data_IF_051263702191
#
_entry.id   IF_051263702191
#
_cell.length_a   1.000
_cell.length_b   1.000
_cell.length_c   1.000
_cell.angle_alpha   90.00
_cell.angle_beta   90.00
_cell.angle_gamma   90.00
#
_symmetry.space_group_name_H-M   'P 1'
#
loop_
_entity.id
_entity.type
_entity.pdbx_description
1 polymer ?
#
# COMPACT_ATOMS: atom_id res chain seq x y z
N UNK A 1 5.85 13.70 -25.76
CA UNK A 1 5.36 13.66 -24.70
C UNK A 1 6.17 12.27 -23.66
N UNK A 2 6.69 12.89 -22.06
CA UNK A 2 7.12 11.66 -21.64
C UNK A 2 6.55 10.38 -21.73
N UNK A 3 8.15 9.72 -21.50
CA UNK A 3 7.76 8.02 -21.68
C UNK A 3 7.00 7.12 -20.72
N UNK A 4 5.66 7.32 -21.08
CA UNK A 4 5.20 6.27 -20.08
C UNK A 4 5.78 5.21 -19.27
N UNK A 5 5.62 5.25 -18.25
CA UNK A 5 6.40 3.98 -16.92
C UNK A 5 5.45 3.61 -16.41
N UNK A 6 5.99 2.55 -15.35
CA UNK A 6 4.90 1.43 -15.17
C UNK A 6 5.63 1.20 -13.14
N UNK A 7 4.54 1.93 -12.91
CA UNK A 7 4.40 1.63 -11.38
C UNK A 7 4.11 0.52 -10.82
N UNK A 8 4.63 -0.12 -9.79
CA UNK A 8 4.26 -1.56 -9.02
C UNK A 8 4.30 -1.09 -7.06
N UNK A 9 3.50 -1.15 -7.01
CA UNK A 9 2.53 -1.41 -5.56
C UNK A 9 2.62 -2.87 -5.12
N UNK A 10 3.41 -3.11 -4.14
CA UNK A 10 3.31 -4.50 -3.55
C UNK A 10 3.24 -4.70 -2.22
N UNK A 11 2.09 -4.53 -1.55
CA UNK A 11 2.12 -4.95 -0.07
C UNK A 11 1.76 -6.69 0.68
N UNK A 12 2.50 -6.47 1.41
CA UNK A 12 2.39 -7.94 2.18
C UNK A 12 1.35 -8.25 2.96
N UNK A 13 1.22 -9.35 3.68
CA UNK A 13 0.35 -9.41 4.90
C UNK A 13 1.47 -9.62 6.07
N UNK A 14 0.55 -9.39 7.26
CA UNK A 14 1.18 -9.68 8.56
C UNK A 14 1.88 -10.51 9.36
N UNK A 15 3.13 -10.63 10.22
CA UNK A 15 3.67 -11.82 10.60
C UNK A 15 4.53 -12.47 9.76
N UNK A 16 4.89 -12.56 8.87
CA UNK A 16 5.67 -13.54 8.19
C UNK A 16 7.16 -12.99 8.71
N UNK A 17 7.80 -11.93 9.39
CA UNK A 17 8.93 -11.56 10.26
C UNK A 17 8.60 -11.85 11.81
N UNK A 18 7.85 -12.22 12.24
CA UNK A 18 7.04 -12.69 13.67
C UNK A 18 7.07 -14.16 13.69
N UNK A 19 6.37 -14.58 12.73
CA UNK A 19 7.05 -15.97 12.76
C UNK A 19 8.32 -16.73 12.10
N UNK A 20 9.24 -15.50 11.65
CA UNK A 20 10.61 -15.49 11.73
C UNK A 20 11.31 -15.39 13.07
N UNK A 21 10.72 -14.92 14.14
CA UNK A 21 10.78 -14.66 15.30
C UNK A 21 10.86 -15.47 16.32
N UNK A 22 9.88 -16.39 16.13
CA UNK A 22 10.09 -17.37 16.52
C UNK A 22 11.77 -18.68 16.34
N UNK A 23 11.87 -19.17 17.75
CA UNK A 23 12.88 -20.41 17.38
C UNK A 23 12.34 -21.63 15.91
N UNK A 24 12.39 -20.94 14.63
CA UNK A 24 12.20 -21.93 13.98
C UNK A 24 12.98 -21.90 13.23
N UNK A 25 13.73 -23.10 13.78
CA UNK A 25 15.09 -23.35 12.58
C UNK A 25 15.85 -22.53 11.07
N UNK A 26 16.51 -21.62 11.37
CA UNK A 26 17.78 -20.93 10.52
C UNK A 26 17.12 -20.38 9.25
N UNK A 27 16.50 -21.24 8.52
CA UNK A 27 16.63 -21.56 6.97
C UNK A 27 15.17 -21.14 6.47
N UNK A 28 13.88 -20.70 6.93
CA UNK A 28 12.86 -21.09 6.64
C UNK A 28 11.68 -19.37 6.75
N UNK A 29 12.54 -17.98 5.99
CA UNK A 29 12.26 -17.06 5.93
C UNK A 29 11.06 -17.65 4.85
N UNK A 30 9.74 -17.69 4.86
CA UNK A 30 8.62 -18.19 4.06
C UNK A 30 8.77 -16.77 3.32
N UNK A 31 9.41 -16.85 1.59
CA UNK A 31 9.40 -15.83 0.52
C UNK A 31 7.36 -15.63 0.30
N UNK A 32 6.83 -14.51 0.64
CA UNK A 32 5.54 -14.73 -0.31
C UNK A 32 5.84 -14.63 -1.32
N UNK A 33 4.36 -15.00 -2.02
CA UNK A 33 3.97 -14.16 -3.70
C UNK A 33 4.60 -13.22 -3.66
N UNK A 34 3.93 -12.27 -3.05
CA UNK A 34 3.96 -10.64 -2.96
C UNK A 34 5.70 -10.13 -3.55
N UNK A 35 6.57 -10.73 -2.24
CA UNK A 35 7.96 -10.64 -1.87
C UNK A 35 8.62 -10.81 -3.26
N UNK A 36 8.39 -12.38 -4.08
CA UNK A 36 8.80 -12.99 -4.68
C UNK A 36 8.36 -12.01 -6.39
N UNK A 37 7.27 -11.71 -6.49
CA UNK A 37 6.50 -10.92 -7.23
C UNK A 37 8.04 -9.71 -7.60
N UNK A 38 7.91 -8.88 -6.00
CA UNK A 38 8.42 -8.11 -6.29
C UNK A 38 10.04 -7.81 -6.64
N UNK A 39 10.80 -9.00 -5.89
CA UNK A 39 12.24 -9.32 -5.98
C UNK A 39 12.44 -9.88 -7.81
N UNK A 40 11.34 -9.97 -8.65
CA UNK A 40 11.54 -10.06 -10.19
C UNK A 40 11.27 -8.80 -11.29
N UNK A 41 10.87 -7.87 -10.27
CA UNK A 41 10.41 -6.42 -11.00
C UNK A 41 12.10 -5.63 -11.22
N UNK A 42 11.70 -5.06 -12.57
CA UNK A 42 12.63 -3.88 -13.05
C UNK A 42 12.64 -3.11 -12.22
N UNK A 43 14.24 -3.20 -11.64
CA UNK A 43 14.36 -1.71 -10.71
C UNK A 43 15.23 -0.58 -11.54
N UNK A 44 15.12 -0.06 -12.67
CA UNK A 44 15.49 0.77 -13.61
C UNK A 44 15.39 2.21 -13.60
N UNK A 45 13.99 2.55 -12.85
CA UNK A 45 13.52 3.83 -12.30
C UNK A 45 13.13 4.81 -13.47
N UNK A 46 13.37 4.56 -14.78
CA UNK A 46 13.40 4.80 -15.67
C UNK A 46 11.37 4.30 -16.70
N UNK A 47 11.63 2.75 -16.91
CA UNK A 47 10.01 2.20 -17.25
C UNK A 47 9.43 1.67 -16.25
N UNK A 48 10.21 1.74 -15.14
CA UNK A 48 9.62 1.20 -14.08
C UNK A 48 10.43 1.30 -12.78
N UNK A 49 9.46 1.91 -11.88
CA UNK A 49 9.42 2.07 -10.70
C UNK A 49 8.56 1.19 -9.53
N UNK A 50 9.32 0.75 -7.99
CA UNK A 50 7.73 -0.08 -7.45
C UNK A 50 8.51 0.45 -5.79
N UNK A 51 7.47 -0.19 -5.12
CA UNK A 51 6.99 0.26 -4.24
C UNK A 51 7.00 -1.10 -3.37
N UNK A 52 7.30 -1.45 -2.04
CA UNK A 52 7.17 -2.46 -0.96
C UNK A 52 6.83 -2.28 0.19
N UNK A 53 5.31 -2.37 0.44
CA UNK A 53 5.44 -2.68 1.98
C UNK A 53 5.32 -3.82 2.83
N UNK A 54 6.05 -4.36 3.93
CA UNK A 54 6.51 -5.58 4.25
C UNK A 54 5.27 -6.21 5.28
N UNK A 55 4.26 -5.22 5.47
CA UNK A 55 2.80 -5.45 6.44
C UNK A 55 2.99 -4.91 7.50
N UNK A 56 2.11 -5.06 9.07
CA UNK A 56 2.42 -4.59 10.08
C UNK A 56 2.79 -5.36 10.59
N UNK A 57 3.54 -5.05 11.81
CA UNK A 57 5.03 -5.61 12.43
C UNK A 57 6.10 -6.02 12.20
N UNK A 58 6.63 -5.50 11.03
CA UNK A 58 8.04 -6.00 10.12
C UNK A 58 8.73 -5.17 11.04
N UNK A 59 9.75 -5.64 11.50
CA UNK A 59 10.96 -4.59 12.52
C UNK A 59 12.23 -4.72 11.19
N UNK A 60 12.78 -3.52 11.22
CA UNK A 60 13.54 -3.59 9.45
C UNK A 60 15.08 -4.45 9.28
N UNK A 61 14.85 -4.32 8.16
CA UNK A 61 16.34 -4.94 8.01
C UNK A 61 16.45 -4.79 5.97
N UNK A 62 16.13 -4.16 5.05
CA UNK A 62 15.97 -4.01 4.12
C UNK A 62 16.50 -2.74 3.21
N UNK A 63 17.81 -2.47 3.15
CA UNK A 63 18.24 -1.04 3.35
C UNK A 63 17.92 -0.34 1.40
N UNK A 64 17.70 0.62 1.55
CA UNK A 64 17.52 1.21 0.11
C UNK A 64 16.44 2.11 -0.54
N UNK A 65 14.59 1.40 -1.10
CA UNK A 65 13.82 2.20 -1.07
C UNK A 65 12.86 1.70 0.00
N UNK A 66 12.92 1.21 1.06
CA UNK A 66 12.32 1.49 2.52
C UNK A 66 12.32 2.87 3.17
N UNK A 67 13.10 3.28 2.61
CA UNK A 67 13.83 4.80 3.48
C UNK A 67 12.80 5.73 3.19
N UNK A 68 12.18 5.59 1.85
CA UNK A 68 11.38 6.57 1.29
C UNK A 68 10.37 6.57 1.91
N UNK A 69 9.27 4.81 2.03
CA UNK A 69 8.00 4.34 2.53
C UNK A 69 8.16 5.05 4.52
N UNK A 70 8.91 4.55 4.73
CA UNK A 70 9.72 5.05 5.93
C UNK A 70 9.69 6.55 6.25
N UNK A 71 10.48 7.66 5.38
CA UNK A 71 9.97 9.03 5.08
C UNK A 71 8.57 9.41 5.07
N UNK A 72 8.32 8.79 4.12
CA UNK A 72 6.53 9.18 3.99
C UNK A 72 5.84 8.65 5.34
N UNK A 73 6.00 7.34 6.04
CA UNK A 73 5.69 7.13 7.09
C UNK A 73 5.39 8.40 8.52
N UNK A 74 6.64 9.26 8.08
CA UNK A 74 7.14 9.84 9.25
C UNK A 74 5.95 11.17 9.20
N UNK A 75 6.03 11.50 7.57
CA UNK A 75 4.97 12.94 7.80
C UNK A 75 3.54 12.60 8.01
N UNK A 76 2.91 11.63 8.11
CA UNK A 76 1.57 11.03 8.30
C UNK A 76 1.00 10.71 10.00
N UNK A 77 1.63 10.91 10.57
CA UNK A 77 1.64 10.93 12.21
C UNK A 77 0.26 11.74 12.46
N UNK A 78 -0.25 13.17 11.70
CA UNK A 78 -1.56 13.28 11.88
C UNK A 78 -3.03 12.33 11.34
N UNK A 79 -2.50 11.80 9.84
CA UNK A 79 -3.66 10.87 9.29
C UNK A 79 -4.21 9.13 9.95
N UNK A 80 -3.28 8.66 11.09
CA UNK A 80 -3.64 7.54 10.97
C UNK A 80 -3.44 6.77 12.49
N UNK A 81 -5.28 7.05 13.16
CA UNK A 81 -5.97 5.94 13.55
C UNK A 81 -5.79 4.84 12.77
N UNK A 82 -4.64 3.78 13.49
CA UNK A 82 -4.41 1.96 13.18
C UNK A 82 -3.53 2.08 12.22
N UNK A 83 -2.09 1.05 12.12
CA UNK A 83 -1.51 0.82 11.07
C UNK A 83 -2.10 0.34 9.90
N UNK A 84 -3.03 0.08 9.26
CA UNK A 84 -3.64 -0.39 8.25
C UNK A 84 -4.05 1.03 7.55
N UNK A 85 -4.44 1.91 7.88
CA UNK A 85 -4.15 3.12 7.37
C UNK A 85 -2.83 3.92 7.17
N UNK A 86 -2.28 3.56 8.38
CA UNK A 86 -0.46 3.79 7.88
C UNK A 86 -0.16 2.79 6.92
N UNK A 87 -0.48 2.63 6.13
CA UNK A 87 -0.04 1.71 5.14
C UNK A 87 -0.52 2.01 4.05
N UNK A 88 -1.97 2.07 3.86
CA UNK A 88 -2.69 2.82 2.30
C UNK A 88 -2.43 4.28 2.37
N UNK A 89 -2.22 5.14 3.38
CA UNK A 89 -1.88 6.26 2.90
C UNK A 89 -0.72 6.55 2.17
N UNK A 90 0.79 5.66 2.63
CA UNK A 90 2.21 5.90 2.43
C UNK A 90 2.00 5.19 0.55
N UNK A 91 1.55 4.36 0.60
CA UNK A 91 0.99 4.16 -0.71
C UNK A 91 0.40 5.14 -1.51
N UNK A 92 -0.85 5.71 -1.13
CA UNK A 92 -1.42 6.83 -2.10
C UNK A 92 -0.29 7.90 -1.94
N UNK A 93 0.48 8.11 -1.23
CA UNK A 93 1.49 9.56 -1.14
C UNK A 93 2.71 9.04 -2.10
N UNK A 94 3.08 7.61 -2.32
CA UNK A 94 3.86 7.31 -3.10
C UNK A 94 3.63 7.43 -4.49
N UNK A 95 2.27 7.18 -5.08
CA UNK A 95 1.63 7.23 -6.15
C UNK A 95 1.57 8.83 -6.39
N UNK A 96 1.23 9.66 -5.57
CA UNK A 96 1.23 11.22 -5.72
C UNK A 96 2.72 12.02 -5.78
N UNK A 97 3.77 10.98 -5.73
CA UNK A 97 4.98 11.70 -5.95
C UNK A 97 5.64 10.90 -7.52
N UNK A 98 5.17 9.54 -7.85
CA UNK A 98 5.74 9.05 -8.48
C UNK A 98 4.52 9.09 -10.30
N UNK A 99 3.37 8.96 -10.41
CA UNK A 99 2.82 8.74 -11.00
C UNK A 99 2.52 10.28 -11.98
N UNK A 100 2.80 10.49 -13.34
CA UNK A 100 2.64 11.07 -14.77
C UNK A 100 1.37 11.02 -14.98
N UNK A 101 0.86 12.06 -15.92
CA UNK A 101 -0.12 11.05 -17.00
C UNK A 101 0.47 10.03 -17.92
N UNK A 102 -0.51 9.24 -18.08
CA UNK A 102 0.17 7.49 -19.21
C UNK A 102 0.80 6.77 -18.32
N UNK A 103 0.80 7.08 -17.00
CA UNK A 103 1.90 5.84 -16.37
C UNK A 103 0.85 4.64 -16.05
N UNK A 104 1.31 3.64 -16.00
CA UNK A 104 0.47 2.42 -15.72
C UNK A 104 1.25 2.02 -14.03
N UNK A 105 -0.30 1.20 -13.27
CA UNK A 105 -0.46 1.31 -12.16
C UNK A 105 -0.71 -0.18 -11.76
N UNK A 106 0.10 -0.83 -11.16
CA UNK A 106 0.02 -2.40 -11.03
C UNK A 106 0.03 -2.84 -9.80
N UNK A 107 -0.87 -3.54 -9.07
CA UNK A 107 -1.32 -3.47 -7.22
C UNK A 107 -1.26 -4.83 -7.07
N UNK A 108 -0.19 -5.23 -6.15
CA UNK A 108 -0.05 -6.81 -5.56
C UNK A 108 -0.32 -6.64 -4.24
N UNK A 109 -1.21 -7.35 -3.44
CA UNK A 109 -1.28 -7.61 -2.55
C UNK A 109 -1.46 -9.13 -1.80
N UNK A 110 -1.13 -9.50 -0.69
CA UNK A 110 -1.74 -10.80 0.13
C UNK A 110 -2.16 -10.64 1.68
N UNK A 111 -3.31 -11.13 2.01
CA UNK A 111 -3.76 -11.19 3.25
C UNK A 111 -4.20 -9.84 3.25
N UNK A 112 -3.33 -9.03 4.53
CA UNK A 112 -3.72 -7.41 4.82
C UNK A 112 -3.49 -6.66 3.98
N UNK A 113 -2.39 -7.35 3.18
CA UNK A 113 -2.04 -6.12 1.85
C UNK A 113 -2.63 -6.36 0.99
N UNK A 114 -3.23 -7.42 0.72
CA UNK A 114 -4.89 -7.21 -0.47
C UNK A 114 -5.41 -6.31 -0.17
N UNK A 115 -6.37 -6.13 1.22
CA UNK A 115 -6.79 -5.16 1.64
C UNK A 115 -6.51 -4.11 1.78
N UNK A 116 -5.54 -3.39 1.56
CA UNK A 116 -4.77 -2.41 1.37
C UNK A 116 -4.57 -1.51 -0.05
N UNK A 117 -4.28 -2.44 -0.99
CA UNK A 117 -3.97 -2.31 -2.40
C UNK A 117 -6.07 -2.52 -2.71
N UNK A 118 -6.45 -3.00 -2.43
CA UNK A 118 -7.92 -2.98 -2.46
C UNK A 118 -9.01 -1.50 -2.33
N UNK A 119 -8.13 -0.83 -1.10
CA UNK A 119 -8.39 0.29 -0.57
C UNK A 119 -7.95 0.91 -1.22
N UNK A 120 -6.75 1.37 -1.65
CA UNK A 120 -6.12 2.16 -2.74
C UNK A 120 -6.64 2.22 -3.68
N UNK A 121 -7.13 0.95 -4.51
CA UNK A 121 -7.79 1.42 -5.77
C UNK A 121 -9.32 1.91 -5.66
N UNK A 122 -10.15 1.49 -4.54
CA UNK A 122 -10.89 2.23 -4.21
C UNK A 122 -11.14 3.72 -3.83
N UNK A 123 -9.61 4.27 -3.01
CA UNK A 123 -9.58 5.42 -3.15
C UNK A 123 -9.33 6.36 -4.56
N UNK A 124 -8.25 6.08 -5.48
CA UNK A 124 -7.92 6.09 -6.99
C UNK A 124 -9.40 6.97 -7.94
N UNK A 125 -10.01 5.12 -7.59
CA UNK A 125 -11.23 5.33 -8.41
C UNK A 125 -12.46 6.11 -7.88
N UNK A 126 -12.32 7.21 -6.62
CA UNK A 126 -13.41 7.67 -5.76
C UNK A 126 -12.83 9.24 -6.21
N UNK A 127 -11.45 9.52 -5.62
CA UNK A 127 -11.01 10.54 -5.38
C UNK A 127 -10.13 11.18 -6.33
N UNK A 128 -9.60 10.13 -6.93
CA UNK A 128 -8.44 10.13 -8.51
C UNK A 128 -7.23 10.12 -7.29
N UNK A 129 -5.62 10.72 -8.94
CA UNK A 129 -4.38 10.99 -7.45
C UNK A 129 -4.28 12.56 -7.63
N UNK A 130 -3.92 12.41 -6.27
CA UNK A 130 -4.04 14.34 -6.01
C UNK A 130 -2.52 14.37 -6.70
N UNK A 131 -2.03 15.44 -6.69
CA UNK A 131 -0.73 16.02 -7.54
C UNK A 131 0.48 16.27 -6.94
N UNK A 132 1.48 15.84 -6.57
CA UNK A 132 2.29 16.06 -5.60
C UNK A 132 2.47 17.39 -4.98
N UNK A 133 2.59 17.76 -4.10
CA UNK A 133 2.24 19.03 -3.18
C UNK A 133 1.08 19.25 -2.57
N UNK A 134 -0.21 18.82 -2.61
CA UNK A 134 -1.28 18.65 -2.28
C UNK A 134 -1.70 17.77 -1.02
N UNK A 135 -0.44 17.14 -0.03
CA UNK A 135 -0.76 16.52 0.54
C UNK A 135 -1.28 16.78 2.20
N UNK A 136 -1.98 18.45 2.14
CA UNK A 136 -2.66 18.79 2.92
C UNK A 136 -4.06 18.46 2.46
N UNK A 137 -4.02 17.72 1.33
CA UNK A 137 -5.52 17.50 1.33
C UNK A 137 -5.90 15.75 1.74
N UNK A 138 -4.58 15.11 2.57
CA UNK A 138 -5.14 13.61 2.70
C UNK A 138 -5.92 13.53 3.77
N UNK A 139 -6.23 15.08 4.34
CA UNK A 139 -7.35 14.72 5.58
C UNK A 139 -8.76 14.07 4.90
N UNK A 140 -8.78 14.81 4.14
CA UNK A 140 -10.37 14.78 3.41
C UNK A 140 -10.49 13.53 2.59
N UNK A 141 -8.74 12.87 1.49
CA UNK A 141 -9.11 11.78 0.59
C UNK A 141 -9.50 10.57 2.49
N UNK A 142 -9.08 10.44 3.35
CA UNK A 142 -9.88 9.87 4.82
C UNK A 142 -10.55 9.86 4.52
N UNK A 143 -11.70 10.94 4.77
CA UNK A 143 -13.15 10.96 4.55
C UNK A 143 -14.02 10.40 4.25
N UNK A 144 -13.80 10.69 2.62
CA UNK A 144 -13.97 9.76 1.72
C UNK A 144 -14.15 8.65 1.98
N UNK A 145 -12.77 7.78 2.19
CA UNK A 145 -12.35 6.50 2.22
C UNK A 145 -13.42 6.12 3.51
N UNK A 146 -13.45 6.16 4.44
CA UNK A 146 -14.16 5.87 5.78
C UNK A 146 -15.33 6.08 5.72
N UNK A 147 -16.31 6.82 4.55
CA UNK A 147 -17.89 6.89 4.42
C UNK A 147 -17.81 5.73 3.44
N UNK A 148 -16.71 6.04 2.10
CA UNK A 148 -17.12 4.03 1.56
C UNK A 148 -16.76 2.93 2.35
N UNK A 149 -15.83 2.87 3.12
CA UNK A 149 -16.07 1.92 4.12
C UNK A 149 -17.60 1.57 5.13
N UNK A 150 -18.34 2.27 5.37
CA UNK A 150 -19.56 2.84 6.55
C UNK A 150 -20.08 2.35 5.46
N UNK A 151 -20.59 2.62 4.16
CA UNK A 151 -21.23 2.29 3.37
C UNK A 151 -21.27 1.06 2.86
N UNK A 152 -20.18 0.32 2.62
CA UNK A 152 -19.77 -1.34 2.14
C UNK A 152 -20.18 -2.34 3.57
N UNK A 153 -20.30 -1.68 4.58
CA UNK A 153 -20.38 -2.33 5.77
C UNK A 153 -21.98 -2.07 6.07
N UNK A 154 -22.88 -1.20 5.81
CA UNK A 154 -24.21 -1.02 5.92
C UNK A 154 -25.45 -1.61 4.79
N UNK A 155 -24.62 -1.72 3.19
CA UNK A 155 -24.76 -2.54 2.14
C UNK A 155 -25.18 -4.21 2.79
N UNK A 156 -23.65 -4.53 3.21
CA UNK A 156 -23.58 -6.03 3.43
C UNK A 156 -24.36 -6.89 4.74
N UNK A 157 -25.28 -5.58 5.60
CA UNK A 157 -25.77 -6.11 6.86
C UNK A 157 -27.17 -6.48 6.48
N UNK A 158 -27.82 -5.73 5.20
CA UNK A 158 -29.22 -5.63 4.91
C UNK A 158 -29.00 -6.91 3.75
N UNK A 159 -28.05 -7.54 3.40
CA UNK A 159 -27.95 -8.80 2.27
C UNK A 159 -28.53 -9.77 3.70
N UNK A 160 -27.76 -9.93 4.70
CA UNK A 160 -27.56 -11.04 5.76
C UNK A 160 -29.15 -11.50 6.49
N UNK A 161 -29.81 -10.37 6.47
CA UNK A 161 -31.23 -9.87 7.64
C UNK A 161 -32.34 -10.08 6.71
N UNK A 162 -31.96 -11.15 5.45
CA UNK A 162 -33.65 -11.10 4.89
C UNK A 162 -33.54 -12.75 4.54
N UNK A 163 -33.60 -13.36 5.57
CA UNK A 163 -33.96 -15.02 5.92
C UNK A 163 -34.82 -15.58 6.56
#
# INVERSE_FOLDING_TARGET
MPSSKTIVICCDGTGQTIRAAQPVKPHRVVRTNVLRTFDLLKKDGATQVSCYDPGIGTIPGLEGELDLIRKLKNVRDEWLGTGLMSNLAAMYVYLMEHYEPGDRIFLFGFSRGAFTVRALAGIIRSVGLLRKGHEHLLPWVRDVYENMAARHRRAGRRDEGGQ
#
